data_IF_486791352548
#
_entry.id   IF_486791352548
#
_cell.length_a   1.000
_cell.length_b   1.000
_cell.length_c   1.000
_cell.angle_alpha   90.00
_cell.angle_beta   90.00
_cell.angle_gamma   90.00
#
_symmetry.space_group_name_H-M   'P 1'
#
loop_
_entity.id
_entity.type
_entity.pdbx_description
1 polymer ?
#
# COMPACT_ATOMS: atom_id res chain seq x y z
N UNK A 1 20.86 -22.57 10.56
CA UNK A 1 19.45 -21.54 11.16
C UNK A 1 19.24 -21.04 9.51
N UNK A 2 18.54 -21.95 9.07
CA UNK A 2 17.82 -21.05 7.77
C UNK A 2 17.13 -19.95 7.74
N UNK A 3 17.65 -18.98 7.58
CA UNK A 3 17.06 -17.33 6.99
C UNK A 3 16.19 -17.81 5.55
N UNK A 4 14.73 -17.95 6.00
CA UNK A 4 13.94 -18.18 4.85
C UNK A 4 13.78 -16.71 4.04
N UNK A 5 14.22 -16.95 2.85
CA UNK A 5 13.71 -14.98 2.53
C UNK A 5 13.16 -15.02 2.35
N UNK A 6 12.12 -14.22 3.05
CA UNK A 6 11.01 -12.82 3.13
C UNK A 6 10.95 -12.66 1.34
N UNK A 7 9.92 -13.28 0.88
CA UNK A 7 9.47 -12.52 -0.40
C UNK A 7 9.24 -11.18 0.10
N UNK A 8 9.83 -10.02 -0.51
CA UNK A 8 8.86 -8.92 -0.07
C UNK A 8 8.05 -8.70 -0.59
N UNK A 9 6.86 -8.64 0.21
CA UNK A 9 5.77 -7.95 -0.19
C UNK A 9 5.18 -6.74 -0.74
N UNK A 10 6.09 -6.07 -0.11
CA UNK A 10 6.03 -4.37 0.29
C UNK A 10 7.13 -3.63 -0.77
N UNK A 11 6.45 -3.17 -1.44
CA UNK A 11 7.54 -1.93 -2.47
C UNK A 11 7.96 -0.57 -2.08
N UNK A 12 9.06 -0.60 -1.22
CA UNK A 12 8.94 1.02 -0.99
C UNK A 12 9.85 2.08 -2.25
N UNK A 13 8.76 2.92 -1.48
CA UNK A 13 8.95 4.26 -3.11
C UNK A 13 10.02 4.96 -2.70
N UNK A 14 11.02 4.95 -3.30
CA UNK A 14 12.42 5.53 -3.40
C UNK A 14 11.96 7.07 -4.30
N UNK A 15 11.23 7.11 -4.88
CA UNK A 15 11.37 8.39 -6.01
C UNK A 15 9.81 8.59 -6.01
N UNK A 16 9.19 9.98 -6.51
CA UNK A 16 8.12 10.37 -7.23
C UNK A 16 8.09 9.88 -8.76
N UNK A 17 8.68 9.22 -9.08
CA UNK A 17 8.79 9.09 -10.23
C UNK A 17 8.34 7.39 -10.26
N UNK A 18 8.95 7.14 -9.40
CA UNK A 18 9.00 5.51 -9.31
C UNK A 18 7.09 5.21 -8.47
N UNK A 19 6.49 6.45 -7.73
CA UNK A 19 5.23 6.42 -7.26
C UNK A 19 4.34 6.12 -8.69
N UNK A 20 5.08 7.35 -9.96
CA UNK A 20 4.02 7.62 -10.78
C UNK A 20 4.13 6.00 -11.61
N UNK A 21 5.25 5.20 -11.59
CA UNK A 21 5.01 4.13 -12.49
C UNK A 21 3.97 3.21 -12.01
N UNK A 22 3.80 3.06 -10.71
CA UNK A 22 2.73 2.60 -10.05
C UNK A 22 0.96 3.00 -10.17
N UNK A 23 1.07 4.93 -10.03
CA UNK A 23 0.27 5.67 -10.21
C UNK A 23 -0.16 5.65 -11.07
N UNK A 24 -0.94 4.73 -11.93
CA UNK A 24 -1.12 4.68 -13.85
C UNK A 24 -2.84 4.47 -13.90
N UNK A 25 -3.60 4.91 -14.80
CA UNK A 25 -4.89 4.32 -15.11
C UNK A 25 -4.77 2.81 -15.98
N UNK A 26 -3.31 2.62 -16.67
CA UNK A 26 -3.21 1.43 -17.29
C UNK A 26 -3.04 -0.23 -16.13
N UNK A 27 -2.76 0.54 -14.59
CA UNK A 27 -2.74 -0.32 -13.77
C UNK A 27 -4.09 -0.94 -13.20
N UNK A 28 -4.56 -1.74 -13.59
CA UNK A 28 -6.03 -2.62 -13.31
C UNK A 28 -5.49 -2.77 -11.74
N UNK A 29 -4.77 -3.54 -11.31
CA UNK A 29 -4.29 -3.67 -9.76
C UNK A 29 -4.47 -3.11 -8.90
N UNK A 30 -5.20 -3.67 -7.65
CA UNK A 30 -5.55 -2.76 -6.60
C UNK A 30 -4.08 -1.91 -6.08
N UNK A 31 -3.11 -0.71 -5.96
CA UNK A 31 -2.77 -0.48 -5.12
C UNK A 31 -2.73 0.21 -3.66
N UNK A 32 -1.47 -0.73 -2.69
CA UNK A 32 -2.21 -0.08 -1.67
C UNK A 32 -1.15 0.55 -1.15
N UNK A 33 -1.05 1.84 -0.64
CA UNK A 33 0.12 2.62 -0.70
C UNK A 33 0.17 3.39 1.28
N UNK A 34 0.80 2.09 1.74
CA UNK A 34 1.27 2.95 3.94
C UNK A 34 2.43 4.26 3.74
N UNK A 35 1.31 5.10 4.10
CA UNK A 35 1.78 6.32 4.10
C UNK A 35 2.63 6.21 5.68
N UNK A 36 3.63 6.58 5.78
CA UNK A 36 4.33 6.97 6.78
C UNK A 36 4.82 8.25 6.62
N UNK A 37 5.52 9.10 8.14
CA UNK A 37 6.31 9.82 8.02
C UNK A 37 7.93 9.53 8.00
N UNK A 38 8.81 9.83 7.44
CA UNK A 38 10.04 9.10 7.22
C UNK A 38 10.82 9.15 9.16
N UNK A 39 10.43 10.21 9.86
CA UNK A 39 10.66 10.00 10.89
C UNK A 39 10.23 8.70 12.01
N UNK A 40 8.67 7.96 11.83
CA UNK A 40 8.32 7.15 12.33
C UNK A 40 8.96 5.46 11.83
N UNK A 41 9.50 6.08 9.85
CA UNK A 41 9.36 4.33 9.15
C UNK A 41 7.94 3.95 9.22
N UNK A 42 8.31 2.46 8.19
CA UNK A 42 6.73 1.78 7.65
C UNK A 42 6.14 1.23 8.95
N UNK A 43 5.23 0.77 8.89
CA UNK A 43 4.10 0.50 10.36
C UNK A 43 5.00 -1.14 10.43
N UNK A 44 5.31 -1.36 11.24
CA UNK A 44 5.79 -3.12 11.51
C UNK A 44 4.55 -4.39 11.83
N UNK A 45 3.61 -3.42 12.26
CA UNK A 45 2.23 -4.14 13.06
C UNK A 45 1.30 -4.42 11.55
N UNK A 46 1.47 -3.98 10.89
CA UNK A 46 0.77 -4.24 9.16
C UNK A 46 1.22 -5.27 8.36
N UNK A 47 2.92 -5.48 8.87
CA UNK A 47 3.60 -6.82 8.02
C UNK A 47 2.75 -8.15 8.30
N UNK A 48 2.70 -8.56 9.46
CA UNK A 48 1.63 -9.89 9.24
C UNK A 48 0.74 -10.31 8.77
N UNK A 49 -0.13 -9.03 9.09
CA UNK A 49 -1.73 -8.59 7.95
C UNK A 49 -1.11 -8.71 6.10
N UNK A 50 -0.33 -8.23 6.03
CA UNK A 50 0.23 -8.01 4.40
C UNK A 50 0.56 -9.48 4.00
N UNK A 51 1.29 -10.33 5.05
CA UNK A 51 1.37 -12.25 4.78
C UNK A 51 -0.11 -12.75 4.83
N UNK A 52 -1.00 -12.40 5.93
CA UNK A 52 -2.16 -12.83 6.15
C UNK A 52 -3.04 -12.88 4.85
N UNK A 53 -2.91 -11.89 4.17
CA UNK A 53 -4.00 -11.24 3.20
C UNK A 53 -3.07 -12.23 1.69
N UNK A 54 -1.71 -11.90 1.89
CA UNK A 54 -1.21 -12.88 0.56
C UNK A 54 -1.33 -14.37 0.33
N UNK A 55 -1.88 -15.03 1.76
CA UNK A 55 -2.08 -16.65 1.85
C UNK A 55 -3.69 -16.62 1.23
N UNK A 56 -4.34 -15.55 1.69
CA UNK A 56 -6.02 -15.79 1.53
C UNK A 56 -6.69 -15.40 0.22
N UNK A 57 -5.84 -14.20 -0.52
CA UNK A 57 -5.96 -13.95 -1.74
C UNK A 57 -4.72 -15.10 -2.62
N UNK A 58 -5.74 -15.49 -4.08
CA UNK A 58 -5.20 -16.32 -5.24
C UNK A 58 -4.73 -15.10 -6.10
N UNK A 59 -3.41 -15.07 -6.46
CA UNK A 59 -2.39 -14.80 -7.48
C UNK A 59 -2.49 -12.86 -7.00
N UNK A 60 -2.32 -13.03 -5.94
CA UNK A 60 -2.21 -11.85 -4.64
C UNK A 60 -1.11 -10.47 -5.31
N UNK A 61 0.01 -11.22 -5.73
CA UNK A 61 1.33 -10.16 -6.61
C UNK A 61 0.75 -9.99 -7.85
N UNK A 62 -0.44 -10.51 -8.49
CA UNK A 62 -0.93 -9.99 -9.90
C UNK A 62 -2.09 -9.45 -9.45
N UNK A 63 -2.81 -9.10 -8.32
CA UNK A 63 -4.27 -8.26 -7.81
C UNK A 63 -3.37 -7.08 -7.52
N UNK A 64 -2.64 -7.44 -6.00
CA UNK A 64 -2.28 -6.30 -5.35
C UNK A 64 -1.19 -5.41 -5.45
N UNK A 65 -0.67 -4.15 -5.32
CA UNK A 65 0.86 -4.13 -4.89
C UNK A 65 0.75 -3.16 -4.14
N UNK A 66 1.72 -3.54 -2.89
CA UNK A 66 1.66 -2.98 -1.68
C UNK A 66 2.85 -1.91 -1.23
N UNK A 67 2.74 -0.58 -1.78
CA UNK A 67 3.68 0.15 -1.56
C UNK A 67 3.96 1.10 -0.22
N UNK A 68 5.27 1.48 -0.04
CA UNK A 68 5.52 1.66 1.63
C UNK A 68 5.89 3.33 1.09
N UNK A 69 5.19 4.46 1.39
CA UNK A 69 5.38 5.84 1.03
C UNK A 69 5.50 6.68 1.85
N UNK A 70 7.19 7.27 1.58
CA UNK A 70 7.53 8.16 2.72
C UNK A 70 6.86 9.32 2.66
N UNK A 71 5.97 10.06 3.32
CA UNK A 71 5.54 11.48 2.97
C UNK A 71 6.22 12.40 2.58
N UNK A 72 7.57 12.68 2.99
CA UNK A 72 8.74 13.15 3.02
C UNK A 72 9.66 12.91 0.92
N UNK A 73 8.96 12.15 0.99
CA UNK A 73 9.45 11.71 -0.85
C UNK A 73 8.42 12.60 -1.49
N UNK A 74 7.01 12.72 -1.63
CA UNK A 74 6.18 13.07 -2.03
C UNK A 74 6.07 14.78 -2.09
N UNK A 75 7.38 15.54 -3.19
CA UNK A 75 7.33 16.95 -2.52
C UNK A 75 6.21 17.52 -3.63
N UNK A 76 6.39 17.41 -4.94
CA UNK A 76 5.29 17.67 -5.53
C UNK A 76 3.44 17.02 -5.29
N UNK A 77 3.65 16.16 -5.16
CA UNK A 77 2.03 16.20 -4.92
C UNK A 77 1.86 16.13 -3.37
N UNK A 78 2.16 16.86 -1.97
CA UNK A 78 2.18 17.69 -1.07
C UNK A 78 0.00 17.76 -1.21
N UNK A 79 -0.57 17.19 -1.88
CA UNK A 79 -2.21 16.86 -1.44
C UNK A 79 -2.16 16.46 0.09
N UNK A 80 -3.32 17.01 0.98
CA UNK A 80 -3.48 16.64 2.09
C UNK A 80 -3.93 15.21 2.35
N UNK A 81 -4.12 14.43 1.15
CA UNK A 81 -4.29 13.34 0.92
C UNK A 81 -3.14 12.25 1.12
N UNK A 82 -1.83 12.68 0.86
CA UNK A 82 -1.04 12.13 0.68
C UNK A 82 -0.21 12.25 2.34
N UNK A 83 -0.76 13.35 2.97
CA UNK A 83 -0.15 13.48 4.83
C UNK A 83 -0.73 12.49 5.76
N UNK A 84 0.38 12.01 6.04
CA UNK A 84 0.04 11.36 7.00
C UNK A 84 0.47 11.60 8.85
N UNK A 85 -0.40 11.72 9.75
CA UNK A 85 -0.22 12.40 10.93
C UNK A 85 0.29 11.53 11.91
N UNK A 86 0.01 11.70 13.33
CA UNK A 86 0.34 10.92 14.69
C UNK A 86 -0.22 9.10 14.20
N UNK A 87 -1.05 8.81 13.12
CA UNK A 87 -1.43 7.30 12.80
C UNK A 87 -0.83 6.86 11.03
N UNK A 88 -0.77 6.12 11.00
CA UNK A 88 -0.30 5.13 9.70
C UNK A 88 -1.88 5.37 8.89
N UNK A 89 -1.29 5.97 7.59
CA UNK A 89 -2.41 6.49 6.94
C UNK A 89 -2.34 5.08 5.15
N UNK A 90 -3.24 4.42 5.14
CA UNK A 90 -3.24 3.67 3.91
C UNK A 90 -4.32 4.13 2.59
N UNK A 91 -3.45 4.68 1.69
CA UNK A 91 -4.89 4.45 0.48
C UNK A 91 -4.82 3.62 -0.36
N UNK A 92 -6.25 3.58 -0.90
CA UNK A 92 -5.99 2.15 -1.60
C UNK A 92 -6.44 3.34 -3.40
N UNK A 93 -5.29 2.58 -3.98
CA UNK A 93 -5.81 3.05 -5.20
C UNK A 93 -5.89 2.13 -6.60
N UNK A 94 -6.72 2.60 -7.70
CA UNK A 94 -6.94 1.41 -8.36
C UNK A 94 -7.13 2.69 -10.07
N UNK A 95 -6.61 1.98 -11.33
CA UNK A 95 -6.39 3.00 -12.20
C UNK A 95 -6.43 4.18 -12.15
N UNK A 96 -5.18 4.51 -11.47
CA UNK A 96 -4.52 6.11 -11.30
C UNK A 96 -5.94 6.91 -10.35
N UNK A 97 -6.40 6.12 -9.61
CA UNK A 97 -7.10 7.16 -8.42
C UNK A 97 -7.56 6.94 -7.64
N UNK A 98 -7.46 7.62 -6.73
CA UNK A 98 -7.06 7.25 -5.23
C UNK A 98 -8.96 6.53 -5.17
N UNK A 99 -9.32 5.56 -4.63
CA UNK A 99 -11.28 4.80 -4.55
C UNK A 99 -11.21 5.04 -3.08
N UNK A 100 -10.01 4.63 -2.19
CA UNK A 100 -10.51 4.47 -0.58
C UNK A 100 -9.19 5.18 0.00
N UNK A 101 -9.39 5.24 1.46
CA UNK A 101 -8.24 5.68 2.53
C UNK A 101 -8.94 5.25 3.91
N UNK A 102 -7.77 4.66 4.73
CA UNK A 102 -7.95 3.91 6.06
C UNK A 102 -7.27 4.90 6.87
N UNK A 103 -7.08 5.50 7.66
CA UNK A 103 -6.42 6.00 8.87
C UNK A 103 -6.13 4.70 9.97
N UNK A 104 -5.05 5.01 10.44
CA UNK A 104 -4.74 3.88 12.17
C UNK A 104 -5.01 2.51 11.35
N UNK A 105 -4.58 1.69 12.87
CA UNK A 105 -4.17 0.36 12.41
C UNK A 105 -5.42 -0.25 12.58
N UNK A 106 -6.90 -0.36 11.60
CA UNK A 106 -7.78 -0.72 11.71
C UNK A 106 -7.92 -1.88 10.87
N UNK A 107 -7.18 -2.77 11.37
CA UNK A 107 -6.56 -4.74 10.58
C UNK A 107 -8.34 -4.76 9.58
N UNK A 108 -9.33 -5.05 10.73
CA UNK A 108 -10.51 -5.89 9.81
C UNK A 108 -10.88 -4.73 9.17
N UNK A 109 -11.20 -3.61 9.01
CA UNK A 109 -11.50 -2.57 7.49
C UNK A 109 -10.64 -2.62 6.84
N UNK A 110 -9.21 -2.70 6.65
CA UNK A 110 -8.34 -2.78 6.33
C UNK A 110 -8.58 -3.62 5.05
N UNK A 111 -8.79 -4.92 5.67
CA UNK A 111 -8.82 -6.65 5.16
C UNK A 111 -10.45 -6.37 4.40
N UNK A 112 -11.58 -5.64 4.79
CA UNK A 112 -12.49 -5.67 4.25
C UNK A 112 -12.31 -4.75 2.92
N UNK A 113 -11.58 -3.45 3.14
CA UNK A 113 -11.41 -2.79 1.77
C UNK A 113 -11.16 -3.51 0.89
N UNK A 114 -9.94 -4.06 1.24
CA UNK A 114 -8.58 -5.09 0.17
C UNK A 114 -9.86 -6.06 -0.48
N UNK A 115 -10.63 -6.35 0.14
CA UNK A 115 -11.17 -7.62 0.09
C UNK A 115 -12.78 -7.19 -1.52
N UNK A 116 -12.87 -5.88 -0.66
CA UNK A 116 -14.17 -5.17 -1.51
C UNK A 116 -13.24 -4.30 -2.99
N UNK A 117 -12.31 -3.76 -2.80
CA UNK A 117 -11.60 -3.45 -3.92
C UNK A 117 -10.64 -4.20 -4.66
N UNK A 118 -10.41 -5.85 -4.76
CA UNK A 118 -9.48 -6.10 -5.29
C UNK A 118 -10.12 -6.60 -6.60
N UNK A 119 -9.60 -6.55 -7.46
CA UNK A 119 -9.83 -6.38 -8.80
C UNK A 119 -10.42 -8.09 -8.85
N UNK A 120 -11.49 -8.24 -10.04
CA UNK A 120 -12.44 -9.57 -10.13
C UNK A 120 -11.32 -10.52 -11.29
N UNK A 121 -10.93 -9.45 -12.07
CA UNK A 121 -10.31 -9.69 -13.34
C UNK A 121 -8.93 -8.96 -13.71
N UNK A 122 -7.67 -9.73 -13.56
CA UNK A 122 -6.40 -9.28 -13.94
C UNK A 122 -6.11 -8.61 -16.06
#
# INVERSE_FOLDING_TARGET
MSKKQKKEITTTVTSEDHFMTFYNENNKKLIVVDVYPGWSGPCTAMYPTYNQLMISIDDFEKRIDILLLDQDKLVTYKNDKFHATCQPKFLFISEGKIIDEVLGTNIPVFIEKVNKYIPLSY
#
